data_IF_426535275186
#
_entry.id   IF_426535275186
#
_cell.length_a   1.000
_cell.length_b   1.000
_cell.length_c   1.000
_cell.angle_alpha   90.00
_cell.angle_beta   90.00
_cell.angle_gamma   90.00
#
_symmetry.space_group_name_H-M   'P 1'
#
loop_
_entity.id
_entity.type
_entity.pdbx_description
1 polymer ?
#
# COMPACT_ATOMS: atom_id res chain seq x y z
N UNK A 1 16.97 -5.97 13.86
CA UNK A 1 15.72 -6.86 12.87
C UNK A 1 15.95 -5.79 11.52
N UNK A 2 16.07 -7.02 10.69
CA UNK A 2 15.96 -6.43 9.13
C UNK A 2 14.96 -5.73 8.38
N UNK A 3 15.12 -4.72 8.17
CA UNK A 3 14.84 -3.69 7.78
C UNK A 3 13.52 -4.17 6.49
N UNK A 4 13.95 -4.81 5.64
CA UNK A 4 12.87 -5.89 4.27
C UNK A 4 11.91 -7.25 5.48
N UNK A 5 12.53 -7.54 6.20
CA UNK A 5 11.58 -8.40 6.94
C UNK A 5 10.39 -7.37 7.70
N UNK A 6 10.70 -6.12 8.51
CA UNK A 6 9.92 -5.48 8.84
C UNK A 6 8.54 -4.86 8.14
N UNK A 7 9.33 -4.82 6.85
CA UNK A 7 8.34 -4.31 5.69
C UNK A 7 7.55 -5.22 5.44
N UNK A 8 7.83 -6.80 5.00
CA UNK A 8 6.76 -7.70 5.03
C UNK A 8 5.79 -7.59 5.60
N UNK A 9 6.46 -8.14 6.62
CA UNK A 9 5.67 -8.67 7.89
C UNK A 9 4.13 -7.25 8.22
N UNK A 10 4.66 -5.78 7.65
CA UNK A 10 3.73 -4.74 7.62
C UNK A 10 2.79 -4.90 6.30
N UNK A 11 3.35 -5.41 5.20
CA UNK A 11 2.05 -6.01 4.29
C UNK A 11 1.31 -7.29 4.91
N UNK A 12 2.03 -8.11 5.39
CA UNK A 12 1.34 -9.04 5.69
C UNK A 12 -0.20 -8.37 6.84
N UNK A 13 0.05 -7.34 7.59
CA UNK A 13 -0.49 -7.26 8.61
C UNK A 13 -1.73 -6.17 7.91
N UNK A 14 -1.37 -5.30 6.74
CA UNK A 14 -2.14 -4.47 6.49
C UNK A 14 -3.23 -5.27 5.58
N UNK A 15 -2.89 -6.63 4.62
CA UNK A 15 -3.69 -7.24 4.23
C UNK A 15 -4.28 -7.80 4.53
N UNK A 16 -3.99 -8.65 6.00
CA UNK A 16 -4.77 -9.23 7.04
C UNK A 16 -5.65 -8.37 7.73
N UNK A 17 -5.68 -6.79 7.81
CA UNK A 17 -6.75 -5.93 8.17
C UNK A 17 -7.78 -5.62 7.29
N UNK A 18 -7.30 -6.05 5.81
CA UNK A 18 -8.77 -5.96 4.87
C UNK A 18 -9.37 -7.29 4.75
N UNK A 19 -8.69 -8.09 4.78
CA UNK A 19 -10.00 -9.52 5.19
C UNK A 19 -10.57 -9.50 6.06
N UNK A 20 -10.22 -8.95 7.44
CA UNK A 20 -10.73 -9.27 8.50
C UNK A 20 -11.98 -7.88 8.40
N UNK A 21 -11.81 -7.14 8.02
CA UNK A 21 -12.75 -5.98 7.59
C UNK A 21 -13.70 -5.87 6.87
N UNK A 22 -13.20 -7.25 5.48
CA UNK A 22 -14.41 -7.57 4.93
C UNK A 22 -14.80 -8.73 5.26
N UNK A 23 -14.71 -9.38 5.58
CA UNK A 23 -15.50 -10.74 6.59
C UNK A 23 -16.45 -9.86 7.87
N UNK A 24 -15.90 -9.05 8.45
CA UNK A 24 -16.84 -8.51 9.31
C UNK A 24 -17.99 -7.53 8.78
N UNK A 25 -17.78 -7.06 7.31
CA UNK A 25 -19.01 -6.47 6.67
C UNK A 25 -19.54 -7.71 6.32
N UNK A 26 -19.41 -8.94 6.04
CA UNK A 26 -20.18 -10.02 5.82
C UNK A 26 -20.81 -10.62 6.24
N UNK A 27 -20.00 -10.80 7.49
CA UNK A 27 -20.31 -11.61 8.69
C UNK A 27 -20.06 -10.47 10.01
N UNK A 28 -21.06 -9.62 10.31
CA UNK A 28 -20.52 -8.89 11.56
C UNK A 28 -20.82 -9.71 12.82
N UNK A 29 -19.80 -9.37 13.84
CA UNK A 29 -19.72 -10.59 15.28
C UNK A 29 -19.32 -9.71 15.85
N UNK A 30 -19.13 -8.57 15.60
CA UNK A 30 -18.40 -7.08 16.76
C UNK A 30 -19.47 -6.26 16.57
N UNK A 31 -19.91 -5.78 18.24
CA UNK A 31 -20.93 -4.78 18.06
C UNK A 31 -20.53 -3.19 17.23
N UNK A 32 -19.65 -2.94 16.36
CA UNK A 32 -19.51 -2.13 15.24
C UNK A 32 -20.18 -1.89 14.04
N UNK A 33 -21.26 -0.37 14.00
CA UNK A 33 -22.01 -0.59 12.74
C UNK A 33 -21.13 -0.85 12.05
N UNK A 34 -22.22 -1.01 10.74
CA UNK A 34 -21.85 -1.46 9.39
C UNK A 34 -21.12 0.35 8.74
N UNK A 35 -21.81 1.13 9.39
CA UNK A 35 -21.30 2.61 8.94
C UNK A 35 -20.24 3.27 8.74
N UNK A 36 -19.78 2.70 10.32
CA UNK A 36 -18.44 2.97 10.33
C UNK A 36 -17.45 2.83 9.72
N UNK A 37 -17.35 0.87 9.77
CA UNK A 37 -16.56 0.34 8.95
C UNK A 37 -16.48 0.99 7.33
N UNK A 38 -17.64 1.37 6.65
CA UNK A 38 -17.79 1.93 5.75
C UNK A 38 -16.94 3.55 5.54
N UNK A 39 -17.13 3.63 6.68
CA UNK A 39 -16.18 5.18 6.46
C UNK A 39 -14.88 5.49 6.86
N UNK A 40 -14.00 3.91 8.00
CA UNK A 40 -13.33 3.75 7.65
C UNK A 40 -12.61 3.42 6.42
N UNK A 41 -13.20 2.02 5.70
CA UNK A 41 -13.07 1.87 4.66
C UNK A 41 -12.96 3.19 3.37
N UNK A 42 -13.78 4.21 3.36
CA UNK A 42 -14.25 5.44 2.45
C UNK A 42 -12.61 6.16 2.86
N UNK A 43 -12.12 6.67 3.75
CA UNK A 43 -10.87 6.93 4.26
C UNK A 43 -9.82 6.56 4.19
N UNK A 44 -9.25 4.84 4.25
CA UNK A 44 -8.59 4.30 3.42
C UNK A 44 -8.34 4.12 2.35
N UNK A 45 -9.12 4.33 1.68
CA UNK A 45 -8.86 4.28 -0.06
C UNK A 45 -8.50 5.74 -0.57
N UNK A 46 -9.23 6.83 0.18
CA UNK A 46 -8.66 8.01 0.12
C UNK A 46 -7.52 8.48 0.05
N UNK A 47 -6.83 8.17 1.38
CA UNK A 47 -5.59 7.68 1.73
C UNK A 47 -4.82 6.88 0.70
N UNK A 48 -4.68 5.76 0.25
CA UNK A 48 -4.45 5.06 -0.78
C UNK A 48 -4.43 5.57 -1.78
N UNK A 49 -5.30 5.97 -2.28
CA UNK A 49 -5.72 6.85 -3.99
C UNK A 49 -4.55 7.99 -3.99
N UNK A 50 -4.45 9.06 -2.61
CA UNK A 50 -3.36 9.88 -2.24
C UNK A 50 -1.77 9.19 -2.52
N UNK A 51 -1.62 8.20 -1.87
CA UNK A 51 -0.61 7.37 -2.01
C UNK A 51 -0.13 6.99 -3.47
N UNK A 52 -1.23 6.37 -4.32
CA UNK A 52 -1.10 6.26 -5.55
C UNK A 52 -0.05 7.34 -6.26
N UNK A 53 -1.01 8.31 -5.88
CA UNK A 53 -0.72 9.95 -7.20
C UNK A 53 0.89 10.31 -6.58
N UNK A 54 0.96 10.32 -5.16
CA UNK A 54 2.26 10.61 -4.60
C UNK A 54 3.24 9.86 -5.31
N UNK A 55 3.27 8.08 -5.27
CA UNK A 55 3.82 7.35 -6.08
C UNK A 55 4.07 7.71 -7.70
N UNK A 56 3.12 8.11 -7.91
CA UNK A 56 3.63 8.49 -10.19
C UNK A 56 4.14 9.74 -9.67
N UNK A 57 3.69 10.23 -9.20
CA UNK A 57 4.27 11.91 -8.99
C UNK A 57 5.80 11.38 -9.16
N UNK A 58 6.43 11.12 -8.06
CA UNK A 58 7.42 10.52 -7.71
C UNK A 58 8.51 9.69 -8.05
N UNK A 59 7.87 8.62 -8.64
CA UNK A 59 8.75 7.76 -9.05
C UNK A 59 8.45 7.11 -10.22
N UNK A 60 7.51 7.55 -10.55
CA UNK A 60 7.03 7.07 -12.20
C UNK A 60 8.01 7.02 -13.46
N UNK A 61 8.88 8.03 -13.45
CA UNK A 61 9.75 8.06 -14.42
C UNK A 61 10.95 6.80 -14.19
N UNK A 62 10.98 6.32 -12.87
CA UNK A 62 11.73 5.00 -12.30
C UNK A 62 10.90 4.15 -12.69
N UNK A 63 10.34 3.71 -13.45
CA UNK A 63 9.28 2.55 -13.41
C UNK A 63 8.99 2.31 -14.94
N UNK A 64 9.05 1.06 -15.57
CA UNK A 64 8.46 0.51 -16.85
C UNK A 64 7.11 0.54 -16.99
N UNK A 65 6.45 0.38 -16.19
CA UNK A 65 4.79 0.54 -15.87
C UNK A 65 4.30 1.16 -14.51
N UNK A 66 3.79 2.33 -14.39
CA UNK A 66 3.53 2.43 -13.25
C UNK A 66 2.28 1.52 -12.44
N UNK A 67 1.27 1.16 -13.45
CA UNK A 67 -0.01 0.07 -12.83
C UNK A 67 -0.09 -0.41 -11.61
N UNK A 68 0.86 -1.68 -11.72
CA UNK A 68 1.06 -2.66 -10.72
C UNK A 68 1.43 -2.07 -9.24
N UNK A 69 2.84 -1.43 -9.37
CA UNK A 69 2.35 -0.04 -8.35
C UNK A 69 0.86 0.44 -7.31
N UNK A 70 0.72 0.82 -8.73
CA UNK A 70 -0.85 1.62 -8.20
C UNK A 70 -1.57 0.80 -7.25
N UNK A 71 -1.90 -0.78 -8.07
CA UNK A 71 -2.33 -1.85 -7.54
C UNK A 71 -2.18 -2.23 -6.26
N UNK A 72 -0.68 -2.30 -6.19
CA UNK A 72 0.16 -2.47 -4.97
C UNK A 72 -0.33 -1.62 -3.43
N UNK A 73 0.13 -0.51 -4.27
CA UNK A 73 -0.35 0.51 -3.34
C UNK A 73 -1.79 0.81 -2.42
N UNK A 74 -2.96 0.41 -3.37
CA UNK A 74 -4.45 0.13 -3.32
C UNK A 74 -4.44 -1.06 -1.93
N UNK A 75 -3.89 -1.98 -2.50
CA UNK A 75 -3.98 -3.17 -1.05
C UNK A 75 -2.98 -2.85 -0.20
N UNK A 76 -1.65 -2.31 -0.01
CA UNK A 76 -0.83 -2.82 1.04
C UNK A 76 -0.05 -1.32 1.34
N UNK A 77 -0.47 -0.14 0.61
CA UNK A 77 -0.15 1.33 0.96
C UNK A 77 1.17 1.70 1.14
N UNK A 78 1.47 2.70 2.25
CA UNK A 78 2.66 2.97 2.16
C UNK A 78 4.04 1.94 2.22
N UNK A 79 4.08 0.70 2.90
CA UNK A 79 4.88 -0.29 3.07
C UNK A 79 4.95 -0.50 1.73
N UNK A 80 4.66 -0.38 0.41
CA UNK A 80 4.88 -0.28 -0.91
C UNK A 80 6.24 0.32 -1.34
N UNK A 81 5.26 1.21 -0.96
CA UNK A 81 6.43 2.94 -1.42
C UNK A 81 7.50 2.68 -0.68
N UNK A 82 7.89 2.78 0.32
CA UNK A 82 8.54 2.68 1.39
C UNK A 82 9.69 1.07 0.96
N UNK A 83 9.24 0.14 0.78
CA UNK A 83 10.04 -1.11 -0.11
C UNK A 83 10.75 -0.75 -1.49
N UNK A 84 9.54 -0.64 -2.50
CA UNK A 84 10.31 0.26 -3.72
C UNK A 84 11.11 1.02 -3.06
N UNK A 85 11.52 2.19 -2.57
CA UNK A 85 12.29 2.72 -2.35
C UNK A 85 13.72 2.78 -1.95
N UNK A 86 13.67 1.53 -1.32
CA UNK A 86 15.09 0.72 -0.51
C UNK A 86 15.61 -0.02 -1.80
N UNK A 87 14.80 -0.36 -2.65
CA UNK A 87 15.43 -0.92 -4.05
C UNK A 87 15.32 -0.24 -5.22
N UNK A 88 15.69 0.88 -5.41
CA UNK A 88 15.88 1.66 -6.35
C UNK A 88 17.43 1.76 -6.12
N UNK A 89 17.60 1.64 -7.23
CA UNK A 89 19.45 1.63 -8.08
C UNK A 89 19.32 3.06 -7.53
N UNK A 90 21.23 3.48 -7.26
CA UNK A 90 21.45 4.24 -6.88
C UNK A 90 21.48 5.45 -8.27
N UNK A 91 21.21 6.54 -8.05
CA UNK A 91 21.24 7.58 -9.49
C UNK A 91 22.21 7.46 -10.59
N UNK A 92 23.76 7.02 -10.01
CA UNK A 92 24.73 7.14 -10.60
C UNK A 92 24.87 5.77 -11.77
N UNK A 93 23.79 4.69 -11.38
CA UNK A 93 23.71 3.62 -12.06
C UNK A 93 22.66 3.67 -13.77
N UNK A 94 22.06 4.62 -13.38
CA UNK A 94 21.19 4.64 -14.35
C UNK A 94 21.88 5.74 -15.67
N UNK A 95 22.80 6.44 -15.41
CA UNK A 95 23.40 7.15 -16.84
C UNK A 95 24.57 6.53 -17.39
N UNK A 96 24.91 5.11 -16.93
CA UNK A 96 25.73 3.96 -17.62
C UNK A 96 24.89 3.46 -18.86
N UNK A 97 23.53 3.70 -19.01
CA UNK A 97 22.79 2.61 -20.06
C UNK A 97 22.46 3.50 -21.14
#
# INVERSE_FOLDING_TARGET
>A
MDSTRSLMIMKIIVGLSWLLGIAELIHPVTPIPPSWLMAVVGLSLVAHAGQSVYFVRKFGARVDSVWPHVLQIMVFGMPHIVAFQKNLPPVNAQLAR
#
